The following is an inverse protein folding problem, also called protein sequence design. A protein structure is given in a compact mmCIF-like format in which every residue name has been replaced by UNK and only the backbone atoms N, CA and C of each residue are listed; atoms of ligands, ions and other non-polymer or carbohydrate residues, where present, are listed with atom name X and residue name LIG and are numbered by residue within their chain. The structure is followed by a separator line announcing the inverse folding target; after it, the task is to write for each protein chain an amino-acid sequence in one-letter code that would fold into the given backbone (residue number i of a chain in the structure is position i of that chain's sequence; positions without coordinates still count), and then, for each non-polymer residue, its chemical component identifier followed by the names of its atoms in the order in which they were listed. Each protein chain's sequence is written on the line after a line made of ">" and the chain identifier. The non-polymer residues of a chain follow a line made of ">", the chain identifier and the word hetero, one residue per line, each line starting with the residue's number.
data_IF_590085996293
#
_entry.id   IF_590085996293
#
_cell.length_a   1.000
_cell.length_b   1.000
_cell.length_c   1.000
_cell.angle_alpha   90.00
_cell.angle_beta   90.00
_cell.angle_gamma   90.00
#
_symmetry.space_group_name_H-M   'P 1'
#
loop_
_entity.id
_entity.type
_entity.pdbx_description
1 polymer ?
#
# COMPACT_ATOMS: atom_id res chain seq x y z
N UNK A 1 0.39 21.48 -0.71
CA UNK A 1 -0.26 21.40 -2.19
C UNK A 1 -0.78 20.18 -2.24
N UNK A 2 -1.89 20.29 -2.47
CA UNK A 2 -3.28 18.97 -2.62
C UNK A 2 -3.14 18.70 -3.91
N UNK A 3 -3.25 16.86 -4.13
CA UNK A 3 -3.46 15.88 -5.26
C UNK A 3 -5.06 16.38 -5.22
N UNK A 4 -5.62 16.40 -6.26
CA UNK A 4 -7.13 15.69 -7.02
C UNK A 4 -6.98 14.22 -7.28
N UNK A 5 -7.78 12.99 -6.70
CA UNK A 5 -8.01 11.94 -6.69
C UNK A 5 -8.94 11.83 -7.48
N UNK A 6 -9.13 12.14 -8.49
CA UNK A 6 -10.31 12.16 -9.87
C UNK A 6 -8.98 12.03 -10.97
N UNK A 7 -9.42 10.52 -11.48
CA UNK A 7 -8.15 9.70 -12.29
C UNK A 7 -7.62 10.74 -13.50
N UNK A 8 -8.57 11.85 -14.19
CA UNK A 8 -7.98 12.49 -15.36
C UNK A 8 -7.90 13.64 -15.36
N UNK A 9 -7.94 14.22 -13.52
CA UNK A 9 -7.09 15.58 -13.09
C UNK A 9 -5.68 15.39 -13.27
N UNK A 10 -4.95 16.15 -13.73
CA UNK A 10 -3.70 16.65 -13.88
C UNK A 10 -3.34 17.72 -12.52
N UNK A 11 -4.29 18.20 -12.31
CA UNK A 11 -3.83 19.25 -10.91
C UNK A 11 -3.18 18.63 -9.69
N UNK A 12 -2.53 18.73 -9.29
CA UNK A 12 -1.21 18.45 -9.00
C UNK A 12 -1.12 19.33 -7.46
N UNK A 13 -1.35 20.39 -7.93
CA UNK A 13 -1.08 21.70 -6.75
C UNK A 13 -2.21 22.80 -6.32
N UNK A 14 -3.38 22.08 -5.77
CA UNK A 14 -4.33 22.57 -5.31
C UNK A 14 -3.98 23.77 -4.12
N UNK A 15 -4.38 24.77 -3.84
CA UNK A 15 -4.42 25.70 -2.47
C UNK A 15 -4.44 24.85 -1.27
N UNK A 16 -3.25 24.94 -0.50
CA UNK A 16 -4.24 23.79 1.06
C UNK A 16 -5.58 24.07 1.15
N UNK A 17 -5.60 24.59 1.32
CA UNK A 17 -7.38 25.42 2.04
C UNK A 17 -8.38 24.76 0.79
N UNK A 18 -8.31 24.61 -0.26
CA UNK A 18 -9.13 24.43 -1.35
C UNK A 18 -9.67 22.88 -1.24
N UNK A 19 -10.92 23.33 -1.21
CA UNK A 19 -12.28 22.23 -1.02
C UNK A 19 -12.63 21.61 -1.66
N UNK A 20 -12.26 22.33 -3.51
CA UNK A 20 -12.63 21.76 -4.77
C UNK A 20 -11.41 22.45 -5.59
N UNK A 21 -10.98 21.20 -6.62
CA UNK A 21 -10.16 21.21 -7.50
C UNK A 21 -10.64 22.02 -8.50
N UNK A 22 -9.86 23.31 -8.75
CA UNK A 22 -10.15 24.30 -9.50
C UNK A 22 -9.62 23.89 -11.22
N UNK A 23 -9.45 22.73 -11.51
CA UNK A 23 -8.83 22.22 -12.73
C UNK A 23 -10.37 21.52 -12.90
N UNK A 24 -10.78 20.58 -12.22
CA UNK A 24 -12.19 19.69 -12.27
C UNK A 24 -13.53 19.60 -12.00
N UNK A 25 -13.32 20.73 -10.99
CA UNK A 25 -14.28 20.69 -9.96
C UNK A 25 -15.07 19.76 -8.91
N UNK A 26 -14.10 18.78 -8.79
CA UNK A 26 -14.05 17.36 -7.84
C UNK A 26 -13.83 17.71 -6.39
N UNK A 27 -14.34 17.28 -5.58
CA UNK A 27 -14.02 17.24 -4.09
C UNK A 27 -12.20 16.93 -3.80
N UNK A 28 -11.86 17.90 -2.83
CA UNK A 28 -10.43 17.45 -2.74
C UNK A 28 -10.51 16.62 -1.40
N UNK A 29 -11.47 16.28 -0.78
CA UNK A 29 -11.11 15.38 0.80
C UNK A 29 -11.92 14.12 -0.05
N UNK A 30 -11.44 12.75 0.13
CA UNK A 30 -12.05 11.68 -0.18
C UNK A 30 -12.96 11.58 1.16
N UNK A 31 -13.88 11.04 0.76
CA UNK A 31 -15.57 11.00 1.86
C UNK A 31 -14.74 11.85 3.05
N UNK A 32 -15.05 13.31 2.59
CA UNK A 32 -15.42 14.32 3.12
C UNK A 32 -13.48 14.25 4.37
N UNK A 33 -13.12 13.68 4.47
CA UNK A 33 -12.38 13.20 5.62
C UNK A 33 -10.39 13.72 4.82
N UNK A 34 -10.05 12.56 3.77
CA UNK A 34 -8.73 12.25 3.46
C UNK A 34 -8.49 13.08 2.49
N UNK A 35 -7.08 13.84 2.29
CA UNK A 35 -6.63 14.77 1.69
C UNK A 35 -5.50 14.35 1.30
N UNK A 36 -5.21 13.97 0.06
CA UNK A 36 -4.11 14.21 -0.82
C UNK A 36 -2.81 15.11 -1.04
N UNK A 37 -1.89 14.71 -0.39
CA UNK A 37 -1.01 16.02 -0.51
C UNK A 37 0.35 15.48 -0.93
N UNK A 38 0.78 14.67 -1.62
CA UNK A 38 1.80 13.67 -2.10
C UNK A 38 1.69 12.61 -2.29
N UNK A 39 1.62 12.21 -3.80
CA UNK A 39 1.92 10.70 -4.54
C UNK A 39 2.99 10.38 -4.12
N UNK A 40 2.95 9.21 -3.91
CA UNK A 40 4.48 8.08 -3.29
C UNK A 40 4.63 6.91 -4.20
N UNK A 41 3.77 6.56 -5.19
CA UNK A 41 3.56 5.48 -5.86
C UNK A 41 2.39 5.26 -7.22
N UNK A 42 2.75 4.80 -8.06
CA UNK A 42 2.13 4.31 -9.14
C UNK A 42 2.11 3.02 -9.71
N UNK A 43 1.37 2.17 -9.75
CA UNK A 43 1.26 0.92 -10.27
C UNK A 43 0.22 1.01 -11.64
N UNK A 44 0.51 0.23 -12.22
CA UNK A 44 -0.62 0.06 -13.99
C UNK A 44 -2.04 0.32 -12.91
N UNK A 45 -2.47 -0.73 -12.06
CA UNK A 45 -3.87 0.06 -12.02
C UNK A 45 -4.10 0.42 -10.23
N UNK A 46 -3.38 0.75 -9.75
CA UNK A 46 -2.80 1.76 -8.35
C UNK A 46 -2.34 3.03 -8.61
N UNK A 47 -2.87 3.74 -7.75
CA UNK A 47 -2.27 4.85 -7.06
C UNK A 47 -2.07 4.64 -5.69
N UNK A 48 -0.55 5.22 -4.94
CA UNK A 48 -0.42 5.38 -3.97
C UNK A 48 -0.20 7.00 -3.31
N UNK A 49 -1.13 7.82 -2.15
CA UNK A 49 -0.57 9.05 -2.05
C UNK A 49 -0.71 9.21 -0.68
N UNK A 50 0.46 9.94 -0.15
CA UNK A 50 0.51 10.32 0.97
C UNK A 50 -0.59 11.27 1.55
N UNK A 51 -1.46 11.12 2.53
CA UNK A 51 -2.59 12.15 2.82
C UNK A 51 -2.50 12.34 4.33
N UNK A 52 -3.40 13.15 4.61
CA UNK A 52 -3.83 13.39 6.08
C UNK A 52 -5.34 13.03 6.72
N UNK A 53 -5.47 12.93 7.51
CA UNK A 53 -6.86 12.75 8.35
C UNK A 53 -7.01 13.76 8.79
N UNK A 54 -8.41 14.72 8.10
CA UNK A 54 -8.80 15.85 8.77
C UNK A 54 -9.68 16.17 9.75
N UNK A 55 -10.57 14.56 9.97
CA UNK A 55 -11.46 14.38 11.15
C UNK A 55 -10.78 14.84 12.65
N UNK A 56 -9.15 13.80 12.64
CA UNK A 56 -8.62 13.70 13.72
C UNK A 56 -8.24 15.23 14.19
N UNK A 57 -8.31 15.71 15.42
CA UNK A 57 -7.70 16.92 15.90
C UNK A 57 -6.14 17.13 16.00
N UNK A 58 -5.93 16.14 15.63
CA UNK A 58 -3.85 15.69 15.60
C UNK A 58 -3.68 15.59 13.68
N UNK A 59 -4.72 15.59 12.68
CA UNK A 59 -4.03 15.46 11.71
C UNK A 59 -3.32 14.57 11.28
N UNK A 60 -3.14 13.18 11.59
CA UNK A 60 -2.11 12.40 10.84
C UNK A 60 -2.26 12.00 9.87
N UNK A 61 -0.65 11.58 9.63
CA UNK A 61 -0.68 11.24 8.04
C UNK A 61 -1.11 9.88 7.94
N UNK A 62 -1.69 9.49 7.09
CA UNK A 62 -1.78 8.03 6.35
C UNK A 62 -1.91 7.71 5.02
N UNK A 63 -1.72 6.78 4.14
CA UNK A 63 -1.83 6.61 3.04
C UNK A 63 -3.06 6.00 2.24
N UNK A 64 -3.44 6.79 1.47
CA UNK A 64 -4.81 6.23 0.32
C UNK A 64 -3.82 5.67 -0.82
N UNK A 65 -4.34 4.40 -1.19
CA UNK A 65 -3.81 3.33 -2.14
C UNK A 65 -5.27 3.52 -2.98
N UNK A 66 -5.42 4.11 -4.53
CA UNK A 66 -6.71 4.68 -5.02
C UNK A 66 -6.41 3.11 -6.19
N UNK A 67 -7.15 2.34 -6.27
CA UNK A 67 -7.54 1.27 -7.67
C UNK A 67 -8.59 1.89 -8.60
N UNK A 68 -7.77 1.42 -9.81
CA UNK A 68 -8.88 1.47 -11.12
C UNK A 68 -9.06 0.33 -11.70
N UNK A 69 -10.43 -0.27 -11.92
CA UNK A 69 -10.81 -1.46 -12.73
C UNK A 69 -10.86 -0.58 -14.07
N UNK A 70 -10.15 -0.85 -15.51
CA UNK A 70 -10.60 -0.74 -16.82
C UNK A 70 -10.84 -2.05 -17.52
N UNK A 71 -11.71 -2.17 -17.51
CA UNK A 71 -12.45 -3.25 -18.07
C UNK A 71 -13.56 -2.81 -19.23
N UNK A 72 -13.92 -3.78 -20.51
CA UNK A 72 -14.92 -3.43 -21.20
C UNK A 72 -16.05 -4.69 -20.53
N UNK A 73 -15.55 -6.05 -20.21
CA UNK A 73 -16.58 -6.97 -19.32
C UNK A 73 -16.25 -6.88 -18.16
N UNK A 74 -17.56 -6.96 -17.69
CA UNK A 74 -18.53 -6.61 -16.16
C UNK A 74 -18.04 -7.30 -15.68
N UNK A 75 -17.66 -8.93 -15.73
CA UNK A 75 -17.38 -10.35 -15.17
C UNK A 75 -16.37 -9.83 -14.66
N UNK A 76 -15.41 -9.09 -15.35
CA UNK A 76 -13.56 -8.81 -15.09
C UNK A 76 -13.56 -7.23 -13.74
N UNK A 77 -14.41 -6.81 -14.00
CA UNK A 77 -14.55 -5.64 -12.92
C UNK A 77 -14.84 -5.77 -11.92
N UNK A 78 -16.18 -6.83 -11.79
CA UNK A 78 -16.95 -7.22 -10.53
C UNK A 78 -15.56 -8.12 -10.14
N UNK A 79 -14.75 -9.23 -10.50
CA UNK A 79 -13.92 -10.25 -10.40
C UNK A 79 -12.78 -9.31 -9.51
N UNK A 80 -12.33 -8.29 -10.10
CA UNK A 80 -11.57 -7.18 -9.13
C UNK A 80 -12.19 -6.47 -8.36
N UNK A 81 -12.89 -5.91 -7.98
CA UNK A 81 -13.94 -5.43 -6.62
C UNK A 81 -13.92 -6.58 -5.98
N UNK A 82 -14.36 -7.60 -6.14
CA UNK A 82 -14.12 -8.68 -4.64
C UNK A 82 -12.77 -9.15 -4.45
N UNK A 83 -11.60 -9.04 -5.00
CA UNK A 83 -10.46 -9.42 -5.05
C UNK A 83 -9.94 -7.92 -4.23
N UNK A 84 -10.40 -6.95 -4.27
CA UNK A 84 -9.78 -5.74 -3.71
C UNK A 84 -10.85 -5.92 -2.29
N UNK A 85 -11.56 -6.33 -2.07
CA UNK A 85 -12.56 -7.07 -1.03
C UNK A 85 -11.94 -7.65 0.03
N UNK A 86 -11.63 -8.25 -0.48
CA UNK A 86 -10.67 -9.92 0.23
C UNK A 86 -9.56 -9.25 0.64
N UNK A 87 -8.80 -8.26 0.02
CA UNK A 87 -7.86 -7.35 0.43
C UNK A 87 -7.92 -6.15 1.79
N UNK A 88 -8.92 -5.63 1.77
CA UNK A 88 -9.31 -5.01 2.93
C UNK A 88 -9.73 -5.85 3.87
N UNK A 89 -10.26 -6.93 3.84
CA UNK A 89 -10.12 -8.20 5.22
C UNK A 89 -9.24 -8.93 5.81
N UNK A 90 -8.20 -9.19 4.67
CA UNK A 90 -6.78 -9.47 4.71
C UNK A 90 -6.14 -8.28 5.73
N UNK A 91 -6.12 -7.32 5.58
CA UNK A 91 -5.51 -6.14 5.91
C UNK A 91 -6.25 -5.78 7.52
N UNK A 92 -7.43 -5.89 7.41
CA UNK A 92 -8.37 -5.60 8.99
C UNK A 92 -7.94 -6.33 9.78
N UNK A 93 -7.80 -7.70 9.22
CA UNK A 93 -7.37 -8.95 9.84
C UNK A 93 -5.99 -8.94 10.70
N UNK A 94 -5.11 -8.84 9.84
CA UNK A 94 -3.61 -8.82 10.45
C UNK A 94 -3.13 -7.07 10.56
N UNK A 95 -3.63 -5.92 10.45
CA UNK A 95 -3.35 -5.12 10.78
C UNK A 95 -2.81 -4.32 11.95
N UNK A 96 -3.51 -5.60 13.24
CA UNK A 96 -3.24 -5.23 15.00
C UNK A 96 -1.77 -5.51 15.07
N UNK A 97 -1.26 -6.57 14.13
CA UNK A 97 -0.05 -6.69 14.11
C UNK A 97 0.81 -4.97 14.10
N UNK A 98 2.14 -5.25 15.25
CA UNK A 98 3.02 -3.76 15.16
C UNK A 98 3.89 -3.45 14.27
N UNK A 99 3.94 -4.39 13.58
CA UNK A 99 5.09 -4.82 12.31
C UNK A 99 3.86 -5.06 10.34
N UNK A 100 2.64 -4.69 10.79
CA UNK A 100 2.12 -4.96 9.23
C UNK A 100 1.23 -3.49 9.94
N UNK A 101 0.88 -2.45 8.09
CA UNK A 101 0.02 -1.37 8.14
C UNK A 101 -1.41 -1.06 8.70
N UNK A 102 -2.00 -0.93 9.76
CA UNK A 102 -2.99 -1.16 9.97
C UNK A 102 -4.14 -0.55 8.69
N UNK A 103 -5.38 -1.24 8.47
CA UNK A 103 -6.25 -0.67 7.69
C UNK A 103 -7.00 0.74 8.36
N UNK A 104 -7.42 1.56 7.78
CA UNK A 104 -7.80 2.46 8.97
C UNK A 104 -9.16 3.19 8.48
N UNK A 105 -9.55 2.69 6.87
CA UNK A 105 -10.77 2.78 6.38
C UNK A 105 -10.82 2.37 4.34
N UNK A 106 -11.78 1.73 4.37
CA UNK A 106 -11.99 0.76 2.94
C UNK A 106 -13.49 1.71 2.28
N UNK A 107 -12.92 2.22 0.97
CA UNK A 107 -13.66 3.43 1.33
C UNK A 107 -14.05 3.34 -0.88
N UNK A 108 -15.35 3.62 -0.97
CA UNK A 108 -15.59 3.60 -2.44
C UNK A 108 -16.00 4.73 -2.69
N UNK A 109 -15.61 5.28 -4.06
CA UNK A 109 -16.25 6.55 -4.47
C UNK A 109 -16.26 6.62 -6.13
N UNK A 110 -17.12 6.91 -6.73
CA UNK A 110 -17.53 6.22 -8.03
C UNK A 110 -17.30 4.98 -8.54
N UNK A 111 -16.55 4.90 -9.77
CA UNK A 111 -15.76 3.94 -10.53
C UNK A 111 -14.21 3.14 -9.48
N UNK A 112 -13.66 3.92 -8.54
CA UNK A 112 -13.02 3.99 -7.36
C UNK A 112 -12.44 3.01 -6.29
N UNK A 113 -11.86 2.50 -5.68
CA UNK A 113 -11.46 1.93 -4.93
C UNK A 113 -10.60 2.33 -3.82
N UNK A 114 -10.78 2.59 -2.47
CA UNK A 114 -9.83 3.21 -1.87
C UNK A 114 -9.34 2.23 -0.31
N UNK A 115 -8.39 2.14 -0.60
CA UNK A 115 -7.70 1.55 0.95
C UNK A 115 -6.75 2.96 1.44
N UNK A 116 -7.45 3.52 3.11
CA UNK A 116 -6.65 4.33 3.82
C UNK A 116 -5.84 3.51 4.82
N UNK A 117 -4.56 3.53 4.99
CA UNK A 117 -3.67 2.87 5.62
C UNK A 117 -2.81 4.12 6.85
N UNK A 118 -2.12 3.17 7.63
CA UNK A 118 -1.61 3.81 8.62
C UNK A 118 -0.05 4.08 7.79
N UNK A 119 0.11 5.53 7.89
CA UNK A 119 1.29 5.85 7.03
C UNK A 119 2.85 5.70 8.17
N UNK A 120 3.54 4.58 7.84
CA UNK A 120 4.75 4.37 8.25
C UNK A 120 5.84 5.24 8.21
N UNK A 121 5.89 6.00 9.20
CA UNK A 121 7.33 6.96 9.02
C UNK A 121 8.90 6.33 8.88
N UNK A 122 9.31 6.02 7.71
CA UNK A 122 10.49 5.75 7.40
C UNK A 122 10.98 5.90 5.85
N UNK A 123 12.15 4.59 5.75
CA UNK A 123 12.36 4.60 4.63
C UNK A 123 12.27 2.78 3.78
N UNK A 124 11.77 2.70 3.03
CA UNK A 124 11.84 1.28 2.70
C UNK A 124 13.49 0.65 2.45
N UNK A 125 13.54 -0.61 2.33
CA UNK A 125 14.76 -1.12 2.45
C UNK A 125 15.77 -0.61 0.43
N UNK A 126 14.72 -0.85 -0.11
CA UNK A 126 15.05 -0.47 -1.08
C UNK A 126 16.19 1.26 -1.51
N UNK A 127 15.02 2.29 -0.88
CA UNK A 127 15.71 3.37 -0.27
C UNK A 127 17.10 3.48 0.46
N UNK A 128 17.00 2.24 1.76
CA UNK A 128 17.79 1.67 2.57
C UNK A 128 19.36 1.61 1.69
N UNK A 129 18.95 0.61 0.81
CA UNK A 129 20.13 0.39 -0.11
C UNK A 129 21.30 1.03 -0.70
N UNK A 130 19.99 2.09 -1.59
CA UNK A 130 20.49 2.77 -2.00
C UNK A 130 21.36 3.99 -1.86
N UNK A 131 20.90 4.61 -0.30
CA UNK A 131 21.49 5.51 0.59
C UNK A 131 22.94 5.36 1.24
N UNK A 132 22.46 3.90 1.64
CA UNK A 132 23.26 3.53 2.90
C UNK A 132 24.27 2.27 2.27
N UNK A 133 23.82 1.62 1.15
CA UNK A 133 24.75 0.88 0.81
C UNK A 133 24.13 -1.12 0.94
N UNK A 134 25.14 -1.89 0.51
CA UNK A 134 24.78 -3.03 1.41
C UNK A 134 24.66 -3.55 3.03
N UNK A 135 24.07 -4.21 3.17
CA UNK A 135 23.70 -4.99 4.82
C UNK A 135 24.73 -5.87 4.95
N UNK A 136 26.08 -5.45 6.46
CA UNK A 136 26.50 -6.85 6.42
C UNK A 136 25.54 -7.29 6.63
N UNK A 137 26.00 -8.71 6.88
CA UNK A 137 25.80 -10.25 7.65
C UNK A 137 25.12 -10.14 8.88
N UNK A 138 25.50 -9.62 9.87
CA UNK A 138 24.88 -9.05 10.89
C UNK A 138 23.09 -8.04 11.02
N UNK A 139 23.46 -7.12 9.90
CA UNK A 139 22.11 -6.35 9.73
C UNK A 139 20.83 -7.08 8.98
N UNK A 140 21.35 -8.08 8.30
CA UNK A 140 20.84 -8.97 7.87
C UNK A 140 19.79 -10.03 8.41
N UNK A 141 20.91 -10.38 9.34
CA UNK A 141 20.54 -11.53 10.57
C UNK A 141 19.07 -10.50 11.35
N UNK A 142 19.35 -9.43 11.69
CA UNK A 142 18.79 -8.59 12.08
C UNK A 142 17.32 -8.15 11.49
N UNK A 143 17.51 -8.07 10.48
CA UNK A 143 16.07 -8.20 9.27
C UNK A 143 15.90 -9.12 9.07
N UNK A 144 16.08 -10.35 9.73
CA UNK A 144 15.39 -11.85 9.29
C UNK A 144 14.59 -12.46 10.34
N UNK A 145 15.56 -11.46 12.15
CA UNK A 145 14.97 -11.81 12.77
C UNK A 145 13.49 -11.04 13.14
N UNK A 146 13.62 -10.10 12.42
CA UNK A 146 12.55 -8.76 12.69
C UNK A 146 11.20 -9.42 11.77
N UNK A 147 11.45 -10.14 10.33
CA UNK A 147 10.59 -10.43 9.48
C UNK A 147 9.57 -11.43 9.45
N UNK A 148 10.57 -12.82 10.14
CA UNK A 148 10.64 -13.83 10.23
C UNK A 148 9.10 -14.29 10.83
N UNK A 149 8.71 -13.83 12.14
CA UNK A 149 7.74 -14.06 13.06
C UNK A 149 6.59 -13.27 12.56
N UNK A 150 6.73 -12.19 11.89
CA UNK A 150 5.71 -11.67 11.00
C UNK A 150 5.18 -12.08 10.06
N UNK A 151 6.45 -13.13 9.13
CA UNK A 151 5.43 -13.70 8.15
C UNK A 151 5.30 -15.14 8.56
N UNK A 152 5.39 -15.59 9.58
CA UNK A 152 4.69 -16.76 10.45
C UNK A 152 3.53 -16.50 10.96
N UNK A 153 3.07 -15.01 11.21
CA UNK A 153 2.02 -14.41 11.72
C UNK A 153 1.25 -14.79 10.66
N UNK A 154 1.27 -13.84 9.79
CA UNK A 154 0.59 -13.96 8.71
C UNK A 154 0.18 -15.16 7.96
N UNK A 155 1.02 -16.55 8.23
CA UNK A 155 0.80 -17.09 7.60
C UNK A 155 -0.18 -18.62 8.35
N UNK A 156 -0.47 -17.92 9.65
CA UNK A 156 -1.35 -18.47 10.92
C UNK A 156 -2.33 -18.27 10.77
N UNK A 157 -2.55 -17.38 9.91
CA UNK A 157 -4.22 -16.58 9.44
C UNK A 157 -4.24 -17.35 8.07
N UNK A 158 -4.09 -17.98 7.26
CA UNK A 158 -4.10 -18.91 5.90
C UNK A 158 -3.74 -17.58 5.35
N UNK A 159 -3.08 -16.63 5.00
CA UNK A 159 -2.29 -15.75 4.07
C UNK A 159 -1.25 -15.74 3.76
N UNK A 160 -0.81 -15.16 2.52
CA UNK A 160 0.13 -15.64 1.92
C UNK A 160 0.77 -13.73 1.12
N UNK A 161 1.72 -13.34 1.78
CA UNK A 161 2.01 -11.93 1.35
C UNK A 161 1.75 -11.40 -0.36
N UNK A 162 3.01 -12.29 -0.86
CA UNK A 162 2.75 -12.25 -2.69
C UNK A 162 3.89 -11.42 -3.06
N UNK A 163 4.29 -10.37 -1.90
CA UNK A 163 5.16 -9.25 -2.80
C UNK A 163 6.43 -8.81 -2.08
N UNK A 164 6.75 -9.99 -0.98
CA UNK A 164 8.23 -9.56 -0.19
C UNK A 164 9.23 -9.01 -1.20
N UNK A 165 9.64 -7.94 -1.01
CA UNK A 165 10.67 -7.58 -1.49
C UNK A 165 11.18 -5.85 -0.44
N UNK A 166 12.91 -5.39 -0.86
CA UNK A 166 12.67 -4.48 -0.47
C UNK A 166 12.07 -3.18 -0.52
N UNK A 167 11.31 -2.66 -1.30
CA UNK A 167 10.31 -1.67 -1.08
C UNK A 167 9.07 -1.49 -0.31
N UNK A 168 8.68 -3.08 -0.31
CA UNK A 168 7.12 -3.32 0.43
C UNK A 168 7.47 -3.84 2.20
N UNK A 169 9.21 -3.55 2.46
CA UNK A 169 9.76 -3.26 3.98
C UNK A 169 10.20 -1.97 4.00
N UNK A 170 9.32 -1.45 5.13
CA UNK A 170 9.72 0.12 5.55
C UNK A 170 10.33 -0.65 6.82
N UNK A 171 11.54 0.49 7.32
CA UNK A 171 12.63 0.78 8.22
C UNK A 171 11.70 1.77 8.97
N UNK A 172 11.26 2.03 9.97
CA UNK A 172 10.91 3.00 10.76
C UNK A 172 11.87 3.81 11.18
N UNK A 173 12.04 5.29 11.26
CA UNK A 173 12.46 6.16 11.85
C UNK A 173 13.00 5.49 12.86
N UNK A 174 14.13 5.97 13.79
CA UNK A 174 14.37 5.88 15.20
C UNK A 174 13.50 7.47 15.77
N UNK A 175 12.59 6.50 16.38
CA UNK A 175 11.84 8.13 17.75
C UNK A 175 12.80 8.75 17.83
N UNK A 176 12.76 9.56 18.29
CA UNK A 176 13.84 10.57 18.72
C UNK A 176 12.89 10.86 20.09
N UNK A 177 11.93 10.31 20.69
CA UNK A 177 10.75 10.40 22.05
C UNK A 177 11.99 10.01 22.74
N UNK A 178 11.84 10.30 24.17
CA UNK A 178 12.01 9.98 25.41
C UNK A 178 11.27 9.24 25.91
N UNK A 179 9.63 9.27 25.29
CA UNK A 179 8.81 8.89 25.58
C UNK A 179 8.34 8.23 25.18
N UNK A 180 9.17 6.63 24.77
CA UNK A 180 8.46 5.65 24.26
C UNK A 180 9.21 4.59 24.42
N UNK A 181 8.84 3.95 25.28
CA UNK A 181 8.68 1.99 25.62
C UNK A 181 8.81 1.74 24.21
N UNK A 182 10.04 0.86 23.95
CA UNK A 182 10.61 -0.34 22.93
C UNK A 182 9.46 0.25 21.62
N UNK A 183 9.54 0.66 20.54
CA UNK A 183 9.06 0.43 19.32
C UNK A 183 9.26 -1.15 18.75
N UNK A 184 8.26 -1.69 19.06
CA UNK A 184 8.00 -3.16 18.63
C UNK A 184 8.31 -2.96 17.39
N UNK A 185 9.27 -3.62 16.51
CA UNK A 185 9.25 -3.73 14.88
C UNK A 185 9.39 -2.43 14.38
N UNK A 186 11.08 -2.60 14.65
CA UNK A 186 11.76 -1.88 13.24
C UNK A 186 11.30 -2.22 12.20
N UNK A 187 11.14 -3.12 11.42
CA UNK A 187 10.39 -3.42 9.79
C UNK A 187 8.97 -3.78 10.21
N UNK A 188 8.58 -2.92 9.06
CA UNK A 188 6.97 -2.62 8.95
C UNK A 188 6.62 -3.41 7.65
N UNK A 189 5.93 -4.30 6.93
CA UNK A 189 5.49 -5.06 5.92
C UNK A 189 4.55 -4.24 5.72
N UNK A 190 4.37 -3.74 4.34
CA UNK A 190 3.26 -2.99 3.72
C UNK A 190 3.36 -3.69 2.06
N UNK A 191 1.78 -3.46 1.43
CA UNK A 191 1.57 -3.40 0.56
C UNK A 191 1.10 -5.00 -0.02
N UNK A 192 0.08 -5.77 0.23
CA UNK A 192 -0.55 -6.86 0.61
C UNK A 192 -1.04 -7.01 -1.36
N UNK A 193 -0.45 -6.26 -2.30
CA UNK A 193 -1.17 -6.16 -3.42
C UNK A 193 -1.75 -6.94 -4.08
N UNK A 194 -3.12 -6.81 -4.24
CA UNK A 194 -4.33 -7.52 -5.09
C UNK A 194 -4.07 -7.58 -6.51
N UNK A 195 -3.28 -6.64 -7.27
CA UNK A 195 -2.38 -6.75 -8.90
C UNK A 195 -2.14 -8.17 -8.95
N UNK A 196 -1.57 -8.73 -8.20
CA UNK A 196 -0.90 -9.94 -8.93
C UNK A 196 -1.76 -11.15 -8.92
N UNK A 197 -2.88 -11.13 -8.04
CA UNK A 197 -3.97 -11.97 -7.99
C UNK A 197 -4.20 -11.75 -9.78
N UNK A 198 -4.78 -10.45 -9.91
CA UNK A 198 -5.55 -10.45 -11.31
C UNK A 198 -4.78 -10.50 -12.52
N UNK A 199 -2.98 -11.08 -12.76
CA UNK A 199 -2.60 -11.27 -13.87
C UNK A 199 -2.94 -12.09 -14.78
N UNK A 200 -3.85 -12.54 -15.04
CA UNK A 200 -4.56 -13.43 -16.07
C UNK A 200 -5.72 -13.06 -16.29
N UNK A 201 -6.34 -11.54 -16.04
CA UNK A 201 -7.51 -11.22 -16.65
C UNK A 201 -7.58 -9.89 -17.38
N UNK A 202 -8.62 -10.05 -18.51
CA UNK A 202 -8.64 -8.75 -19.69
C UNK A 202 -8.79 -7.15 -19.00
N UNK A 203 -7.96 -7.38 -17.26
CA UNK A 203 -8.06 -6.06 -16.83
C UNK A 203 -6.35 -5.79 -17.44
N UNK A 204 -5.87 -6.15 -17.70
CA UNK A 204 -4.31 -5.98 -18.20
C UNK A 204 -4.51 -5.70 -19.35
N UNK A 205 -3.55 -4.55 -19.59
CA UNK A 205 -2.49 -4.77 -21.18
C UNK A 205 -2.03 -5.86 -21.64
N UNK A 206 -2.20 -6.36 -22.69
CA UNK A 206 -1.08 -7.07 -22.96
C UNK A 206 0.29 -6.96 -22.93
N UNK A 207 1.32 -7.45 -21.85
CA UNK A 207 2.70 -7.44 -21.90
C UNK A 207 2.49 -6.74 -20.67
N UNK A 208 1.51 -5.96 -19.63
CA UNK A 208 2.06 -5.57 -18.25
C UNK A 208 2.51 -6.80 -17.33
N UNK A 209 3.86 -6.86 -17.25
CA UNK A 209 4.48 -7.56 -15.91
C UNK A 209 3.86 -7.15 -14.62
N UNK A 210 3.24 -7.44 -14.06
CA UNK A 210 2.69 -7.03 -12.29
C UNK A 210 3.78 -7.65 -11.15
N UNK A 211 4.51 -8.24 -11.55
CA UNK A 211 5.30 -8.69 -11.11
C UNK A 211 6.59 -8.40 -10.93
N UNK A 212 7.47 -7.98 -9.68
CA UNK A 212 9.30 -8.03 -9.76
C UNK A 212 9.80 -8.60 -10.08
N UNK A 213 10.31 -9.58 -11.13
CA UNK A 213 10.28 -10.78 -11.66
C UNK A 213 11.93 -11.21 -10.91
N UNK A 214 12.55 -10.26 -10.02
CA UNK A 214 13.71 -10.46 -9.64
C UNK A 214 13.28 -11.60 -8.16
N UNK A 215 12.13 -10.99 -7.56
CA UNK A 215 11.41 -11.72 -6.30
C UNK A 215 10.18 -12.91 -6.22
N UNK A 216 9.69 -12.94 -7.47
CA UNK A 216 8.47 -14.01 -7.76
C UNK A 216 9.25 -15.55 -7.68
N UNK A 217 8.15 -16.26 -6.56
CA UNK A 217 8.62 -17.45 -6.70
C UNK A 217 7.96 -18.29 -8.24
N UNK A 218 8.75 -19.15 -8.72
CA UNK A 218 8.70 -20.15 -9.58
C UNK A 218 6.81 -21.09 -9.89
N UNK A 219 6.53 -21.05 -8.41
CA UNK A 219 5.12 -21.30 -8.42
C UNK A 219 4.29 -20.47 -8.43
N UNK A 220 4.28 -19.13 -8.14
CA UNK A 220 3.32 -17.95 -8.33
C UNK A 220 3.77 -17.41 -10.01
N UNK A 221 4.45 -17.79 -10.55
CA UNK A 221 4.69 -17.65 -12.29
C UNK A 221 3.65 -18.73 -12.37
N UNK A 222 3.69 -19.66 -12.29
CA UNK A 222 2.31 -21.04 -12.67
C UNK A 222 1.57 -20.55 -12.12
N UNK A 223 0.74 -19.76 -11.43
CA UNK A 223 -0.71 -19.35 -10.82
C UNK A 223 -0.78 -20.30 -9.52
N UNK A 224 0.21 -20.78 -9.16
CA UNK A 224 -0.05 -22.33 -7.47
C UNK A 224 0.62 -21.50 -6.68
N UNK A 225 -0.10 -20.42 -5.74
CA UNK A 225 0.63 -20.07 -4.32
C UNK A 225 -0.03 -20.69 -3.14
N UNK A 226 0.72 -21.98 -2.56
CA UNK A 226 0.32 -22.70 -1.68
C UNK A 226 1.40 -22.22 -0.56
N UNK A 227 0.69 -22.58 0.81
CA UNK A 227 1.77 -23.43 1.77
C UNK A 227 2.59 -24.39 1.30
N UNK A 228 3.97 -24.18 2.10
CA UNK A 228 4.85 -25.33 1.77
C UNK A 228 4.12 -26.58 2.56
#
# INVERSE_FOLDING_TARGET
>A
MNYCLKENCKNINSPPEARICLTCGSMLLLKDRYRAIKMIGQGGFSKTYLAVDQDKPSKPPCVIKQFYFISQNEADVNRAITLFEEEAEKLDTLGKHPQIAELLANLQDDYCQYLVQEFIPGKNLAQVLETEGTFSEYQIRELLNSLLPVLEFIHSHNIIHQDIKPENIIRRLPSNSVYQTAIKGQFVLVDFDVAKQLTGTSIFKPGTILCTPEYVAPEQLKGRVNFA
#
